data_IF_144188935983
#
_entry.id   IF_144188935983
#
_cell.length_a   1.000
_cell.length_b   1.000
_cell.length_c   1.000
_cell.angle_alpha   90.00
_cell.angle_beta   90.00
_cell.angle_gamma   90.00
#
_symmetry.space_group_name_H-M   'P 1'
#
loop_
_entity.id
_entity.type
_entity.pdbx_description
1 polymer ?
#
# COMPACT_ATOMS: atom_id res chain seq x y z
N UNK A 1 -11.04 -19.24 0.18
CA UNK A 1 -10.29 -18.18 -0.28
C UNK A 1 -9.64 -17.29 0.70
N UNK A 2 -8.10 -16.75 1.09
CA UNK A 2 -6.97 -16.31 1.62
C UNK A 2 -7.84 -15.23 2.34
N UNK A 3 -6.93 -14.63 3.62
CA UNK A 3 -7.56 -13.62 3.82
C UNK A 3 -7.04 -12.30 3.30
N UNK A 4 -5.89 -12.41 2.93
CA UNK A 4 -5.25 -11.22 2.18
C UNK A 4 -6.10 -11.04 1.02
N UNK A 5 -7.06 -12.12 -0.16
CA UNK A 5 -7.90 -11.96 -0.97
C UNK A 5 -9.48 -11.41 -0.39
N UNK A 6 -9.85 -11.64 0.60
CA UNK A 6 -10.74 -11.45 1.48
C UNK A 6 -10.43 -9.89 1.89
N UNK A 7 -9.89 -9.38 2.54
CA UNK A 7 -9.28 -7.94 2.81
C UNK A 7 -8.91 -7.14 1.30
N UNK A 8 -8.96 -7.72 0.66
CA UNK A 8 -8.75 -6.71 -0.96
C UNK A 8 -9.75 -6.87 -1.43
N UNK A 9 -10.70 -7.72 -1.37
CA UNK A 9 -12.67 -7.70 -1.84
C UNK A 9 -13.29 -6.27 -1.02
N UNK A 10 -13.05 -6.62 0.41
CA UNK A 10 -13.68 -5.37 1.14
C UNK A 10 -12.98 -4.01 1.00
N UNK A 11 -11.82 -4.13 0.68
CA UNK A 11 -11.14 -2.78 0.64
C UNK A 11 -10.84 -2.51 -0.99
N UNK A 12 -12.01 -3.07 -1.71
CA UNK A 12 -11.32 -3.10 -3.32
C UNK A 12 -10.55 -2.92 -4.63
N UNK A 13 -9.32 -3.66 -3.48
CA UNK A 13 -7.99 -3.40 -4.32
C UNK A 13 -7.63 -4.53 -5.09
N UNK A 14 -7.60 -3.71 -5.60
CA UNK A 14 -7.22 -4.95 -7.32
C UNK A 14 -5.28 -5.16 -7.93
N UNK A 15 -5.06 -4.81 -7.15
CA UNK A 15 -3.28 -4.79 -7.22
C UNK A 15 -2.71 -6.03 -6.60
N UNK A 16 -2.41 -6.76 -7.55
CA UNK A 16 -1.85 -8.28 -6.73
C UNK A 16 -0.56 -8.04 -6.34
N UNK A 17 0.13 -6.88 -6.43
CA UNK A 17 1.44 -7.09 -5.25
C UNK A 17 0.87 -6.80 -3.87
N UNK A 18 0.02 -6.36 -3.67
CA UNK A 18 -0.52 -6.04 -2.37
C UNK A 18 -1.03 -7.21 -1.42
N UNK A 19 -0.36 -7.40 -0.20
CA UNK A 19 -0.68 -8.67 0.54
C UNK A 19 -0.98 -8.46 1.75
N UNK A 20 -1.98 -8.71 2.55
CA UNK A 20 -1.92 -8.87 4.11
C UNK A 20 -1.03 -10.09 4.57
N UNK A 21 -0.78 -10.24 5.99
CA UNK A 21 -0.20 -11.11 6.51
C UNK A 21 -1.80 -11.84 7.30
N UNK A 22 -0.92 -12.71 6.97
CA UNK A 22 -2.31 -14.22 8.16
C UNK A 22 -2.99 -13.80 9.14
N UNK A 23 -1.57 -12.84 10.41
CA UNK A 23 -1.92 -12.52 11.76
C UNK A 23 -1.62 -11.13 11.58
N UNK A 24 -1.94 -10.27 12.73
CA UNK A 24 -1.58 -8.82 12.73
C UNK A 24 -2.06 -7.74 11.89
N UNK A 25 -3.09 -8.70 10.81
CA UNK A 25 -3.25 -6.99 9.37
C UNK A 25 -3.76 -6.17 9.59
N UNK A 26 -4.68 -5.47 10.69
CA UNK A 26 -5.10 -4.85 11.43
C UNK A 26 -4.74 -4.27 12.82
N UNK A 27 -4.87 -2.75 12.90
CA UNK A 27 -4.84 -2.17 14.37
C UNK A 27 -5.77 -1.44 14.38
N UNK A 28 -6.88 -1.14 15.77
CA UNK A 28 -8.05 -0.38 15.73
C UNK A 28 -7.59 0.42 16.70
N UNK A 29 -7.19 2.15 16.70
CA UNK A 29 -6.81 2.91 17.04
C UNK A 29 -7.69 4.06 17.79
N UNK A 30 -8.09 4.49 19.15
CA UNK A 30 -9.05 5.98 19.14
C UNK A 30 -8.10 7.12 18.71
N UNK A 31 -8.75 8.14 17.80
CA UNK A 31 -8.45 9.09 18.01
C UNK A 31 -9.05 10.12 17.80
N UNK A 32 -9.22 10.98 19.42
CA UNK A 32 -10.27 11.72 19.71
C UNK A 32 -12.02 11.06 19.67
N UNK A 33 -13.12 11.28 19.01
CA UNK A 33 -14.34 10.78 19.27
C UNK A 33 -14.44 9.58 18.13
N UNK A 34 -13.57 9.42 17.22
CA UNK A 34 -13.58 8.85 16.29
C UNK A 34 -12.58 7.13 16.60
N UNK A 35 -12.71 5.96 15.86
CA UNK A 35 -12.45 5.14 15.69
C UNK A 35 -11.26 4.83 14.27
N UNK A 36 -10.35 4.39 14.64
CA UNK A 36 -9.25 4.16 13.02
C UNK A 36 -8.98 2.89 13.27
N UNK A 37 -9.25 1.83 12.08
CA UNK A 37 -8.96 0.76 11.62
C UNK A 37 -8.12 0.54 10.64
N UNK A 38 -6.65 0.38 11.24
CA UNK A 38 -5.55 0.34 10.26
C UNK A 38 -5.27 -0.64 9.75
N UNK A 39 -5.69 -0.98 8.35
CA UNK A 39 -5.18 -2.74 7.21
C UNK A 39 -3.30 -2.39 7.16
N UNK A 40 -2.68 -3.06 7.82
CA UNK A 40 -1.37 -3.35 7.74
C UNK A 40 -0.82 -4.74 6.54
N UNK A 41 -0.81 -3.67 5.44
CA UNK A 41 -0.42 -4.83 4.38
C UNK A 41 1.32 -4.27 3.82
N UNK A 42 1.71 -5.25 2.86
CA UNK A 42 3.10 -5.33 2.21
C UNK A 42 3.00 -5.23 0.54
N UNK A 43 2.96 -3.49 -0.09
CA UNK A 43 3.75 -4.44 -1.18
C UNK A 43 5.46 -5.19 -1.92
N UNK A 44 4.71 -5.85 -2.33
CA UNK A 44 5.32 -6.99 -3.67
C UNK A 44 6.43 -5.93 -4.82
N UNK A 45 7.45 -5.29 -4.08
CA UNK A 45 8.52 -5.17 -5.20
C UNK A 45 8.81 -5.56 -6.25
N UNK A 46 7.74 -5.54 -7.37
CA UNK A 46 8.18 -6.44 -8.64
C UNK A 46 8.44 -5.03 -9.49
N UNK A 47 8.06 -4.21 -9.65
CA UNK A 47 8.29 -2.84 -10.70
C UNK A 47 9.91 -2.66 -10.80
N UNK A 48 10.57 -3.32 -11.63
CA UNK A 48 11.55 -2.54 -12.18
C UNK A 48 11.35 -1.56 -13.17
N UNK A 49 11.17 -0.77 -13.43
CA UNK A 49 10.87 -0.08 -14.58
C UNK A 49 11.97 1.15 -15.16
N UNK A 50 13.01 1.33 -14.00
CA UNK A 50 14.08 2.06 -14.92
C UNK A 50 15.69 2.27 -13.77
N UNK A 51 16.74 1.66 -13.73
CA UNK A 51 17.38 2.02 -13.17
C UNK A 51 18.46 3.52 -13.96
N UNK A 52 18.54 4.32 -13.55
CA UNK A 52 19.69 5.18 -14.09
C UNK A 52 20.63 4.93 -15.28
N UNK A 53 21.27 3.89 -14.40
CA UNK A 53 22.60 3.46 -15.32
C UNK A 53 22.15 1.88 -15.82
N UNK A 54 21.26 1.29 -16.63
CA UNK A 54 20.88 0.12 -16.68
C UNK A 54 21.74 -1.10 -16.37
N UNK A 55 22.17 -0.76 -14.81
CA UNK A 55 22.41 -1.96 -13.93
C UNK A 55 21.62 -2.95 -13.25
N UNK A 56 21.85 -4.16 -13.27
CA UNK A 56 20.55 -4.87 -13.15
C UNK A 56 21.08 -4.86 -11.11
N UNK A 57 22.52 -4.96 -10.46
CA UNK A 57 23.23 -5.20 -9.20
C UNK A 57 22.00 -4.26 -8.16
N UNK A 58 21.45 -4.54 -8.07
CA UNK A 58 20.05 -4.14 -6.93
C UNK A 58 20.29 -5.15 -5.86
N UNK A 59 20.04 -4.41 -4.64
CA UNK A 59 20.11 -4.73 -3.15
C UNK A 59 18.88 -4.07 -2.19
N UNK A 60 18.30 -4.65 -1.29
CA UNK A 60 17.35 -4.40 -0.40
C UNK A 60 17.74 -3.10 0.42
N UNK A 61 17.05 -2.26 0.31
CA UNK A 61 17.70 -0.73 1.30
C UNK A 61 16.56 -0.26 2.33
N UNK A 62 16.57 -1.22 3.32
CA UNK A 62 16.00 -0.83 4.21
C UNK A 62 14.04 -0.99 3.52
N UNK A 63 13.01 -0.87 4.62
CA UNK A 63 11.21 -0.61 4.64
C UNK A 63 11.07 0.08 4.65
N UNK A 64 9.87 1.12 3.96
CA UNK A 64 9.30 2.21 4.21
C UNK A 64 7.89 2.43 4.03
N UNK A 65 7.15 2.49 5.18
CA UNK A 65 5.53 2.60 5.44
C UNK A 65 5.14 3.57 4.89
N UNK A 66 4.05 3.82 4.01
CA UNK A 66 3.23 4.57 3.78
C UNK A 66 1.72 4.27 4.61
N UNK A 67 1.26 5.46 5.14
CA UNK A 67 -0.26 5.64 5.90
C UNK A 67 -0.92 6.29 4.47
N UNK A 68 -2.36 5.80 4.08
CA UNK A 68 -3.43 6.35 2.97
C UNK A 68 -4.25 5.76 4.20
N UNK A 69 -5.08 7.22 4.37
CA UNK A 69 -6.10 7.24 5.06
C UNK A 69 -7.50 7.68 4.18
N UNK A 70 -8.57 6.53 4.32
CA UNK A 70 -9.87 6.66 3.71
C UNK A 70 -10.47 7.49 4.37
N UNK A 71 -12.12 7.66 4.21
CA UNK A 71 -13.00 8.55 4.98
C UNK A 71 -13.76 7.68 5.09
N UNK A 72 -15.00 7.34 6.10
CA UNK A 72 -15.53 6.53 6.67
C UNK A 72 -16.37 5.49 6.53
N UNK A 73 -16.46 4.33 6.30
CA UNK A 73 -17.26 3.23 6.33
C UNK A 73 -17.36 2.86 7.52
N UNK A 74 -19.17 2.20 7.83
CA UNK A 74 -19.45 2.12 9.15
C UNK A 74 -19.27 2.50 10.13
N UNK A 75 -19.01 4.03 10.11
CA UNK A 75 -18.54 4.37 11.60
C UNK A 75 -17.16 4.17 12.17
N UNK A 76 -16.38 3.38 11.38
CA UNK A 76 -14.77 3.82 11.17
C UNK A 76 -13.93 4.36 10.14
N UNK A 77 -13.10 5.33 10.55
CA UNK A 77 -12.38 5.82 9.43
C UNK A 77 -11.48 4.71 9.29
N UNK A 78 -11.05 4.01 8.03
CA UNK A 78 -9.77 3.11 7.13
C UNK A 78 -8.73 3.79 7.32
N UNK A 79 -7.80 3.41 7.45
CA UNK A 79 -6.62 3.38 7.04
C UNK A 79 -5.57 2.21 5.87
N UNK A 80 -5.04 2.11 5.34
CA UNK A 80 -4.28 1.40 4.21
C UNK A 80 -3.02 1.95 4.83
N UNK A 81 -2.06 0.80 5.77
CA UNK A 81 -0.60 1.04 5.95
C UNK A 81 -0.07 -0.45 4.91
N UNK A 82 0.82 0.61 4.22
CA UNK A 82 1.51 -0.21 3.06
C UNK A 82 3.05 -0.07 3.51
N UNK A 83 3.83 -1.45 4.05
CA UNK A 83 5.01 -1.84 4.27
C UNK A 83 5.73 -2.12 2.52
N UNK A 84 6.82 -0.97 2.53
CA UNK A 84 6.86 -1.09 0.85
C UNK A 84 8.87 -1.78 1.09
N UNK A 85 8.70 -2.78 0.41
CA UNK A 85 10.39 -2.74 0.50
C UNK A 85 11.08 -2.11 -0.39
N UNK A 86 12.47 -1.33 -0.28
CA UNK A 86 12.73 -0.05 -1.17
C UNK A 86 13.76 -1.08 -1.34
N UNK A 87 14.83 -0.43 -2.43
CA UNK A 87 16.04 -1.31 -3.21
C UNK A 87 16.94 0.41 -3.64
N UNK A 88 18.08 -0.19 -4.09
CA UNK A 88 19.18 1.06 -4.63
C UNK A 88 20.27 -0.14 -5.54
N UNK A 89 20.01 0.52 -6.25
CA UNK A 89 21.66 -0.13 -7.10
C UNK A 89 22.83 0.20 -6.54
N UNK A 90 23.49 -0.93 -6.66
CA UNK A 90 24.83 -0.73 -5.89
C UNK A 90 25.87 -0.02 -7.16
N UNK A 91 25.97 0.33 -8.31
CA UNK A 91 26.21 1.18 -9.11
C UNK A 91 26.37 2.47 -9.24
N UNK A 92 24.92 3.20 -9.31
CA UNK A 92 24.88 4.22 -8.79
C UNK A 92 24.34 5.19 -7.42
N UNK A 93 23.92 4.13 -6.94
CA UNK A 93 23.63 4.50 -5.38
C UNK A 93 22.51 5.34 -6.04
N UNK A 94 21.49 5.27 -6.46
CA UNK A 94 20.61 5.47 -6.57
C UNK A 94 19.45 5.03 -5.92
N UNK A 95 18.24 5.33 -5.66
CA UNK A 95 17.01 4.69 -5.38
C UNK A 95 16.44 4.26 -6.31
N UNK A 96 15.61 3.12 -6.64
CA UNK A 96 14.52 2.59 -7.37
C UNK A 96 13.08 3.78 -6.80
N UNK A 97 12.70 4.32 -7.97
CA UNK A 97 11.08 4.94 -7.67
C UNK A 97 10.34 4.11 -7.86
N UNK A 98 9.54 4.49 -7.35
CA UNK A 98 7.85 3.85 -7.69
C UNK A 98 6.97 4.64 -8.06
N UNK A 99 6.83 4.61 -9.13
CA UNK A 99 5.77 5.71 -10.04
C UNK A 99 4.58 5.18 -9.93
N UNK A 100 4.43 3.79 -9.58
CA UNK A 100 2.85 3.34 -9.03
C UNK A 100 1.85 3.10 -7.91
N UNK A 101 2.75 3.56 -7.08
CA UNK A 101 1.77 3.62 -5.81
C UNK A 101 1.19 4.76 -5.82
N UNK A 102 1.38 5.98 -5.84
CA UNK A 102 0.81 7.44 -6.29
C UNK A 102 -0.82 7.28 -6.98
N UNK A 103 -0.32 6.77 -8.29
CA UNK A 103 -1.22 6.50 -9.25
C UNK A 103 -2.54 5.33 -8.87
N UNK A 104 -2.10 4.20 -8.01
CA UNK A 104 -3.01 3.03 -7.64
C UNK A 104 -4.28 3.37 -6.35
N UNK A 105 -3.31 4.65 -5.92
CA UNK A 105 -3.67 5.25 -4.07
C UNK A 105 -5.11 5.91 -4.99
N UNK A 106 -4.53 6.92 -6.67
CA UNK A 106 -5.38 8.10 -6.72
C UNK A 106 -6.73 7.75 -7.38
N UNK A 107 -6.00 5.81 -8.23
CA UNK A 107 -7.12 5.85 -8.94
C UNK A 107 -8.26 5.14 -7.69
N UNK A 108 -8.19 4.49 -7.01
CA UNK A 108 -8.80 4.04 -5.72
C UNK A 108 -9.59 4.92 -4.77
N UNK A 109 -8.96 6.35 -5.05
CA UNK A 109 -9.45 7.15 -3.85
C UNK A 109 -11.00 8.00 -5.07
N UNK A 110 -10.50 7.83 -6.32
CA UNK A 110 -11.71 8.48 -7.23
C UNK A 110 -12.25 7.21 -7.66
N UNK A 111 -12.15 6.10 -7.69
CA UNK A 111 -13.09 5.00 -7.47
C UNK A 111 -14.35 5.03 -6.19
N UNK A 112 -14.13 5.70 -4.96
CA UNK A 112 -14.46 5.69 -3.92
C UNK A 112 -15.28 6.60 -4.07
N UNK A 113 -14.65 7.86 -4.46
CA UNK A 113 -15.51 9.09 -4.54
C UNK A 113 -16.83 8.93 -5.39
N UNK A 114 -16.23 8.32 -6.77
CA UNK A 114 -17.56 7.52 -7.61
C UNK A 114 -18.62 6.89 -6.78
N UNK A 115 -18.10 6.08 -6.14
CA UNK A 115 -19.18 4.96 -5.32
C UNK A 115 -20.34 5.56 -3.69
N UNK A 116 -19.91 7.11 -3.95
CA UNK A 116 -20.36 7.43 -2.67
C UNK A 116 -21.01 8.64 -3.13
N UNK A 117 -21.05 8.59 -4.47
CA UNK A 117 -22.01 10.12 -5.08
C UNK A 117 -23.77 9.67 -5.60
N UNK A 118 -23.64 8.42 -5.30
CA UNK A 118 -25.10 7.50 -5.74
C UNK A 118 -25.32 7.01 -4.48
#
# INVERSE_FOLDING_TARGET
>A
MSLSNFIKSILNIQDTNISFPEEEYYQVTQKGNYLIKAFKGFLKSNYCTYSYCNSKNIVKNGLKNHKIRYIPVQNYNIELELTIQRYICKNCRKPFHFPLILLVIILVYLIILSLLKY
#
